data_IF_035283352476
#
_entry.id   IF_035283352476
#
_cell.length_a   1.000
_cell.length_b   1.000
_cell.length_c   1.000
_cell.angle_alpha   90.00
_cell.angle_beta   90.00
_cell.angle_gamma   90.00
#
_symmetry.space_group_name_H-M   'P 1'
#
loop_
_entity.id
_entity.type
_entity.pdbx_description
1 polymer ?
#
# COMPACT_ATOMS: atom_id res chain seq x y z
N UNK A 1 -10.59 1.08 4.93
CA UNK A 1 -10.60 2.38 4.30
C UNK A 1 -9.30 2.44 4.91
N UNK A 2 -8.00 3.07 3.99
CA UNK A 2 -7.64 3.45 4.35
C UNK A 2 -7.43 5.44 3.74
N UNK A 3 -7.03 5.81 5.34
CA UNK A 3 -6.57 7.21 5.37
C UNK A 3 -5.46 7.60 5.33
N UNK A 4 -4.87 8.67 4.80
CA UNK A 4 -3.60 9.65 5.16
C UNK A 4 -3.62 10.62 5.30
N UNK A 5 -3.00 11.13 6.34
CA UNK A 5 -3.05 12.91 6.79
C UNK A 5 -1.71 13.18 5.84
N UNK A 6 -1.85 14.21 5.06
CA UNK A 6 -0.75 14.53 4.57
C UNK A 6 -0.24 15.67 5.15
N UNK A 7 1.18 16.09 5.37
CA UNK A 7 2.09 17.01 6.84
C UNK A 7 2.45 17.76 5.52
N UNK A 8 2.59 18.65 5.17
CA UNK A 8 3.94 19.73 4.17
C UNK A 8 5.16 20.29 5.63
N UNK A 9 6.27 20.45 4.71
CA UNK A 9 7.48 20.85 5.06
C UNK A 9 7.84 21.92 4.00
N UNK A 10 8.73 22.65 4.42
CA UNK A 10 9.61 23.06 3.37
C UNK A 10 10.31 22.56 2.28
N UNK A 11 10.61 21.14 2.95
CA UNK A 11 11.14 20.71 1.28
C UNK A 11 10.22 19.43 1.16
N UNK A 12 9.28 18.97 1.73
CA UNK A 12 8.57 17.93 0.59
C UNK A 12 7.46 17.74 1.96
N UNK A 13 6.79 16.40 1.70
CA UNK A 13 5.46 16.31 2.45
C UNK A 13 5.45 14.98 2.90
N UNK A 14 5.01 14.40 4.04
CA UNK A 14 5.03 13.29 4.28
C UNK A 14 3.75 12.60 4.20
N UNK A 15 3.18 11.57 4.09
CA UNK A 15 2.31 10.21 4.41
C UNK A 15 1.89 10.20 5.31
N UNK A 16 1.00 10.06 6.25
CA UNK A 16 0.99 9.77 7.65
C UNK A 16 -0.22 8.91 7.76
N UNK A 17 0.01 7.69 7.68
CA UNK A 17 -1.02 6.68 7.74
C UNK A 17 -2.16 6.56 8.86
N UNK A 18 -3.26 6.90 9.10
CA UNK A 18 -4.21 6.60 10.15
C UNK A 18 -5.25 5.37 10.14
N UNK A 19 -5.17 5.12 11.54
CA UNK A 19 -6.04 3.90 11.81
C UNK A 19 -5.18 3.02 11.47
N UNK A 20 -6.18 1.56 12.16
CA UNK A 20 -5.33 0.30 12.14
C UNK A 20 -5.69 -0.31 10.72
N UNK A 21 -4.85 -1.57 10.50
CA UNK A 21 -5.30 -2.30 9.19
C UNK A 21 -5.57 -3.56 9.74
N UNK A 22 -6.78 -4.28 9.45
CA UNK A 22 -6.95 -5.07 9.96
C UNK A 22 -7.20 -6.28 8.65
N UNK A 23 -6.20 -7.51 8.73
CA UNK A 23 -6.13 -8.49 7.77
C UNK A 23 -6.94 -9.89 8.84
N UNK A 24 -7.84 -10.57 7.98
CA UNK A 24 -8.21 -11.73 8.15
C UNK A 24 -8.11 -13.25 7.38
N UNK A 25 -7.37 -13.98 7.44
CA UNK A 25 -7.50 -15.27 6.82
C UNK A 25 -8.40 -16.19 6.89
N UNK A 26 -9.36 -16.18 5.87
CA UNK A 26 -10.67 -16.76 6.27
C UNK A 26 -10.41 -18.17 6.36
N UNK A 27 -9.29 -18.64 5.79
CA UNK A 27 -9.22 -20.10 6.01
C UNK A 27 -9.00 -20.92 7.25
N UNK A 28 -7.66 -20.50 8.00
CA UNK A 28 -7.30 -20.24 9.43
C UNK A 28 -8.32 -19.33 11.22
N UNK A 29 -9.17 -18.30 10.55
CA UNK A 29 -9.83 -17.55 10.87
C UNK A 29 -8.89 -16.85 12.14
N UNK A 30 -7.50 -16.43 11.61
CA UNK A 30 -6.75 -15.54 12.18
C UNK A 30 -7.03 -14.43 11.72
N UNK A 31 -6.90 -12.81 12.54
CA UNK A 31 -6.97 -11.59 12.25
C UNK A 31 -5.76 -11.23 12.49
N UNK A 32 -5.09 -9.85 12.03
CA UNK A 32 -3.70 -9.59 12.06
C UNK A 32 -4.07 -8.24 12.20
N UNK A 33 -3.98 -7.35 13.23
CA UNK A 33 -4.09 -5.90 12.96
C UNK A 33 -2.42 -5.22 13.21
N UNK A 34 -2.54 -4.34 12.14
CA UNK A 34 -1.25 -3.33 11.44
C UNK A 34 -1.30 -2.15 11.00
N UNK A 35 -0.18 -1.61 12.09
CA UNK A 35 0.28 -0.06 11.56
C UNK A 35 1.13 -0.12 10.29
N UNK A 36 1.14 1.12 9.76
CA UNK A 36 2.27 1.64 9.10
C UNK A 36 2.97 2.66 8.93
N UNK A 37 4.29 2.57 8.67
CA UNK A 37 5.48 3.50 8.78
C UNK A 37 4.73 4.55 8.41
N UNK A 38 5.66 5.67 8.10
CA UNK A 38 5.30 7.64 7.19
C UNK A 38 5.99 6.95 6.04
N UNK A 39 5.60 8.01 4.75
CA UNK A 39 6.02 8.06 3.77
C UNK A 39 6.62 9.67 3.59
N UNK A 40 7.53 9.48 3.15
CA UNK A 40 7.63 11.27 3.04
C UNK A 40 9.01 11.54 1.74
N UNK A 41 8.08 12.16 0.89
CA UNK A 41 8.34 12.69 -0.43
C UNK A 41 9.43 14.27 -0.02
N UNK A 42 10.20 14.00 -1.00
CA UNK A 42 11.60 14.94 -0.62
C UNK A 42 11.68 16.05 -1.53
N UNK A 43 12.57 17.29 -1.66
CA UNK A 43 12.95 18.12 -3.12
C UNK A 43 11.54 17.76 -4.10
N UNK A 44 10.61 18.22 -3.79
CA UNK A 44 9.35 17.70 -5.05
C UNK A 44 9.33 19.23 -5.67
N UNK A 45 9.97 20.86 -5.17
CA UNK A 45 10.11 22.01 -6.05
C UNK A 45 11.59 21.90 -6.24
N UNK A 46 12.45 21.18 -5.45
CA UNK A 46 14.13 21.91 -5.96
C UNK A 46 15.07 20.35 -5.51
N UNK A 47 15.71 20.14 -6.40
CA UNK A 47 16.65 18.92 -6.32
C UNK A 47 16.10 17.88 -6.34
N UNK A 48 17.00 16.48 -6.52
CA UNK A 48 16.44 15.32 -6.76
C UNK A 48 15.51 15.05 -5.93
N UNK A 49 14.00 15.05 -6.28
CA UNK A 49 13.01 13.78 -5.85
C UNK A 49 13.44 12.62 -5.07
N UNK A 50 13.11 12.26 -3.87
CA UNK A 50 13.71 11.09 -3.27
C UNK A 50 12.31 10.44 -2.30
N UNK A 51 12.22 9.56 -2.29
CA UNK A 51 10.89 8.45 -1.49
C UNK A 51 11.97 8.19 -0.12
N UNK A 52 10.97 8.33 1.09
CA UNK A 52 11.49 7.43 2.20
C UNK A 52 10.53 6.60 2.70
N UNK A 53 11.17 5.90 3.50
CA UNK A 53 9.90 5.35 4.74
C UNK A 53 10.63 5.59 6.00
N UNK A 54 10.17 5.77 6.84
CA UNK A 54 10.40 6.31 8.64
C UNK A 54 9.36 5.65 9.04
N UNK A 55 10.06 5.39 10.90
CA UNK A 55 8.82 4.86 11.83
C UNK A 55 8.35 3.58 11.98
N UNK A 56 7.73 3.59 12.43
CA UNK A 56 7.50 1.80 13.31
C UNK A 56 6.54 1.08 12.62
N UNK A 57 6.51 0.02 11.70
CA UNK A 57 5.24 -0.95 11.69
C UNK A 57 5.11 -2.14 12.78
N UNK A 58 4.16 -1.70 13.22
CA UNK A 58 3.71 -3.57 14.17
C UNK A 58 2.36 -4.70 13.45
N UNK A 59 2.50 -5.50 13.24
CA UNK A 59 1.54 -6.21 13.31
C UNK A 59 1.57 -7.08 14.90
N UNK A 60 0.50 -7.50 15.08
CA UNK A 60 -0.30 -8.25 15.92
C UNK A 60 -1.25 -9.63 15.56
N UNK A 61 -1.06 -10.64 15.79
CA UNK A 61 -1.80 -11.98 15.81
C UNK A 61 -2.77 -11.83 16.70
N UNK A 62 -4.28 -11.31 16.92
CA UNK A 62 -4.94 -11.33 17.87
C UNK A 62 -5.52 -12.88 18.13
N UNK A 63 -5.05 -13.95 17.28
CA UNK A 63 -5.21 -15.39 18.39
C UNK A 63 -4.11 -15.79 19.12
N UNK A 64 -3.02 -15.54 18.30
CA UNK A 64 -1.77 -16.46 18.97
C UNK A 64 -0.53 -15.37 19.80
N UNK A 65 -1.51 -14.16 19.96
CA UNK A 65 -0.76 -12.97 20.56
C UNK A 65 1.21 -12.40 20.40
N UNK A 66 1.16 -13.38 19.19
CA UNK A 66 2.53 -12.62 18.51
C UNK A 66 2.59 -11.08 17.66
N UNK A 67 3.57 -10.85 17.79
CA UNK A 67 3.46 -9.26 17.56
C UNK A 67 4.92 -9.11 16.66
N UNK A 68 4.92 -8.43 15.59
CA UNK A 68 5.86 -8.22 14.86
C UNK A 68 6.19 -6.58 15.45
N UNK A 69 7.33 -5.89 15.43
CA UNK A 69 7.91 -4.95 15.35
C UNK A 69 8.95 -4.33 14.43
N UNK A 70 9.09 -3.60 13.60
CA UNK A 70 9.96 -3.03 12.40
C UNK A 70 10.10 -1.94 12.76
N UNK A 71 11.33 -1.09 12.54
CA UNK A 71 11.77 0.12 12.59
C UNK A 71 12.28 0.26 11.23
N UNK A 72 11.69 1.35 10.26
CA UNK A 72 12.41 1.84 9.26
C UNK A 72 13.22 3.26 9.94
N UNK A 73 14.57 2.97 9.54
CA UNK A 73 15.54 3.89 9.73
C UNK A 73 15.15 5.22 8.91
N UNK A 74 15.75 6.57 9.73
CA UNK A 74 15.67 7.92 8.56
C UNK A 74 16.63 8.14 8.31
N UNK A 75 16.74 8.44 6.82
CA UNK A 75 17.40 9.15 6.16
C UNK A 75 18.83 9.51 6.99
N UNK A 76 20.03 8.66 7.13
CA UNK A 76 21.10 9.42 8.08
C UNK A 76 21.95 10.16 7.30
N UNK A 77 22.96 10.89 7.76
CA UNK A 77 24.29 11.58 7.49
C UNK A 77 24.90 11.24 6.59
N UNK A 78 25.16 9.87 6.47
CA UNK A 78 26.13 9.06 5.53
C UNK A 78 25.05 7.73 4.78
N UNK A 79 25.36 7.37 3.55
CA UNK A 79 24.42 5.98 2.97
C UNK A 79 24.72 5.14 3.46
N UNK A 80 25.89 4.84 4.95
CA UNK A 80 25.72 3.44 5.59
C UNK A 80 24.30 3.03 5.68
N UNK A 81 23.51 3.85 6.75
CA UNK A 81 22.51 3.22 7.27
C UNK A 81 20.98 3.95 6.14
N UNK A 82 21.45 4.10 5.21
CA UNK A 82 20.19 4.42 3.85
C UNK A 82 19.62 2.76 4.01
N UNK A 83 18.57 3.04 4.05
CA UNK A 83 17.31 1.96 3.83
C UNK A 83 16.85 0.77 4.45
N UNK A 84 17.79 1.09 5.76
CA UNK A 84 17.89 0.07 6.90
C UNK A 84 16.46 0.19 7.71
N UNK A 85 16.60 -1.40 7.68
CA UNK A 85 15.04 -1.74 8.71
C UNK A 85 15.54 -2.85 9.24
N UNK A 86 15.12 -2.23 10.31
CA UNK A 86 15.27 -3.55 11.68
C UNK A 86 14.10 -3.73 12.64
N UNK A 87 14.27 -5.03 13.30
CA UNK A 87 13.19 -5.18 14.39
C UNK A 87 13.21 -6.78 14.52
N UNK A 88 11.81 -6.82 15.42
CA UNK A 88 11.80 -8.16 16.14
C UNK A 88 10.40 -8.67 15.87
N UNK A 89 10.55 -9.91 16.12
CA UNK A 89 9.13 -10.76 16.43
C UNK A 89 9.16 -11.67 17.72
N UNK A 90 8.12 -11.00 18.59
CA UNK A 90 7.94 -11.87 19.68
C UNK A 90 6.57 -12.50 20.43
N UNK A 91 7.08 -14.42 20.88
CA UNK A 91 5.59 -14.63 21.05
C UNK A 91 4.78 -13.70 22.19
N UNK A 92 3.29 -14.57 22.87
CA UNK A 92 2.81 -13.84 23.61
C UNK A 92 2.97 -13.34 25.12
N UNK A 93 4.36 -14.17 25.21
CA UNK A 93 5.22 -13.86 26.66
C UNK A 93 6.59 -12.52 26.24
N UNK A 94 6.23 -12.06 25.09
CA UNK A 94 7.04 -11.07 24.85
C UNK A 94 8.40 -11.31 24.39
N UNK A 95 9.08 -12.95 24.56
CA UNK A 95 9.77 -13.58 23.71
C UNK A 95 10.14 -13.30 22.74
N UNK A 96 11.66 -12.50 22.38
CA UNK A 96 11.92 -12.17 21.03
C UNK A 96 12.46 -13.82 20.72
N UNK A 97 11.61 -14.38 19.52
CA UNK A 97 11.68 -15.40 18.74
C UNK A 97 12.92 -15.16 17.68
N UNK A 98 12.35 -14.12 16.72
CA UNK A 98 13.16 -13.95 15.70
C UNK A 98 13.55 -12.50 15.80
N UNK A 99 15.01 -11.91 15.29
CA UNK A 99 15.04 -10.77 14.50
C UNK A 99 14.80 -10.40 13.25
N UNK A 100 14.45 -9.19 12.34
CA UNK A 100 14.30 -8.41 11.21
C UNK A 100 15.92 -7.56 11.07
N UNK A 101 16.11 -8.06 9.78
CA UNK A 101 17.01 -6.87 9.51
C UNK A 101 17.24 -6.82 7.81
N UNK A 102 17.51 -5.93 7.67
CA UNK A 102 18.14 -5.35 6.15
C UNK A 102 17.61 -4.19 5.48
N UNK A 103 17.57 -4.40 4.53
CA UNK A 103 17.12 -2.80 3.48
C UNK A 103 16.11 -3.18 2.79
N UNK A 104 15.08 -2.29 3.58
CA UNK A 104 13.28 -2.08 2.79
C UNK A 104 13.38 -1.63 1.11
N UNK A 105 14.53 -1.13 0.48
CA UNK A 105 14.65 -1.06 -1.12
C UNK A 105 15.33 -2.17 -1.83
N UNK A 106 16.07 -3.32 -1.24
CA UNK A 106 16.57 -4.19 -1.40
C UNK A 106 16.48 -6.11 -0.82
N UNK A 107 16.35 -6.12 0.29
CA UNK A 107 15.92 -7.03 0.80
C UNK A 107 15.85 -7.44 2.66
N UNK A 108 15.11 -7.75 3.00
CA UNK A 108 14.55 -8.43 4.71
C UNK A 108 15.01 -9.86 4.76
N UNK A 109 15.71 -10.04 5.67
CA UNK A 109 16.02 -11.25 6.48
C UNK A 109 15.24 -11.41 7.33
N UNK A 110 14.91 -12.50 8.20
CA UNK A 110 14.77 -13.33 9.33
C UNK A 110 15.64 -13.98 10.02
N UNK A 111 16.01 -13.92 11.53
CA UNK A 111 17.10 -14.88 11.90
C UNK A 111 16.36 -15.08 13.33
N UNK A 112 16.29 -16.52 12.92
CA UNK A 112 15.89 -17.36 14.28
C UNK A 112 16.63 -17.99 14.79
N UNK A 113 16.33 -17.35 16.09
CA UNK A 113 17.24 -17.47 17.63
C UNK A 113 17.25 -18.31 18.40
N UNK A 114 16.24 -19.54 17.83
CA UNK A 114 16.44 -21.03 18.34
C UNK A 114 16.87 -21.60 17.96
N UNK A 115 17.36 -21.83 16.27
CA UNK A 115 18.09 -22.41 15.62
C UNK A 115 19.00 -22.17 14.87
N UNK A 116 19.43 -20.79 15.21
CA UNK A 116 20.78 -19.99 14.45
C UNK A 116 20.13 -20.09 13.01
N UNK A 117 19.69 -20.20 12.01
CA UNK A 117 19.05 -19.59 10.83
C UNK A 117 18.64 -18.49 10.70
N UNK A 118 19.22 -17.81 9.56
CA UNK A 118 19.22 -16.58 8.87
C UNK A 118 18.08 -17.50 7.54
N UNK A 119 16.90 -16.54 6.92
CA UNK A 119 16.08 -16.85 6.57
C UNK A 119 16.06 -15.40 5.36
N UNK A 120 16.18 -14.73 4.12
CA UNK A 120 15.83 -14.41 3.41
C UNK A 120 14.39 -13.84 3.13
N UNK A 121 13.32 -13.48 3.51
CA UNK A 121 11.93 -13.42 3.49
C UNK A 121 11.68 -12.01 2.12
N UNK A 122 12.07 -11.55 1.40
CA UNK A 122 12.00 -9.98 0.48
C UNK A 122 13.35 -10.33 -0.33
N UNK A 123 13.60 -10.42 -1.02
CA UNK A 123 14.43 -9.77 -2.14
C UNK A 123 14.23 -8.83 -2.98
N UNK A 124 14.79 -7.98 -3.67
CA UNK A 124 15.00 -7.36 -4.79
C UNK A 124 14.43 -7.99 -6.03
N UNK A 125 13.23 -7.52 -6.69
CA UNK A 125 13.06 -8.06 -7.96
C UNK A 125 14.30 -7.04 -8.70
N UNK A 126 14.59 -8.53 -10.02
CA UNK A 126 15.68 -7.80 -11.12
C UNK A 126 15.49 -6.20 -11.42
N UNK A 127 16.85 -5.72 -11.42
CA UNK A 127 16.74 -4.86 -12.00
C UNK A 127 15.69 -3.67 -13.29
N UNK A 128 14.73 -3.11 -13.12
CA UNK A 128 13.65 -2.81 -13.80
C UNK A 128 13.92 -2.60 -14.99
N UNK A 129 15.47 -2.63 -15.35
CA UNK A 129 16.34 -1.88 -16.54
C UNK A 129 15.53 -2.22 -17.58
N UNK A 130 15.23 -3.85 -18.12
CA UNK A 130 14.71 -4.42 -18.71
C UNK A 130 13.55 -4.19 -19.09
N UNK A 131 12.65 -3.26 -18.14
CA UNK A 131 11.31 -3.25 -18.12
C UNK A 131 10.86 -2.02 -18.84
N UNK A 132 12.35 -0.99 -19.01
CA UNK A 132 11.77 1.05 -19.51
C UNK A 132 10.74 1.19 -20.47
N UNK A 133 10.85 0.45 -21.22
CA UNK A 133 9.99 0.17 -22.72
C UNK A 133 8.51 -0.37 -21.72
N UNK A 134 8.35 -0.79 -20.59
CA UNK A 134 6.87 -1.41 -19.98
C UNK A 134 6.97 -0.35 -18.73
N UNK A 135 7.38 1.17 -18.59
CA UNK A 135 6.85 1.89 -17.21
C UNK A 135 8.07 1.67 -16.14
N UNK A 136 8.65 0.75 -16.40
CA UNK A 136 9.19 -0.20 -15.07
C UNK A 136 8.40 -0.74 -14.12
N UNK A 137 7.28 -0.97 -15.41
CA UNK A 137 6.64 -2.17 -14.34
C UNK A 137 7.05 -3.38 -14.86
N UNK A 138 6.90 -4.03 -13.34
CA UNK A 138 7.44 -5.19 -13.07
C UNK A 138 5.65 -6.45 -13.84
N UNK A 139 6.89 -7.74 -14.25
CA UNK A 139 5.12 -8.47 -15.03
C UNK A 139 4.43 -8.93 -13.70
N UNK A 140 4.26 -8.69 -12.63
CA UNK A 140 3.06 -8.67 -11.61
C UNK A 140 2.22 -7.68 -11.64
N UNK A 141 2.95 -6.48 -11.84
CA UNK A 141 2.10 -5.08 -11.91
C UNK A 141 1.51 -5.41 -12.93
N UNK A 142 2.04 -5.48 -14.44
CA UNK A 142 1.37 -5.85 -15.75
C UNK A 142 0.19 -6.49 -15.38
N UNK A 143 -0.32 -7.94 -14.59
CA UNK A 143 -0.96 -8.77 -14.78
C UNK A 143 -2.24 -8.40 -13.72
N UNK A 144 -1.76 -7.02 -12.82
CA UNK A 144 -2.79 -6.61 -12.06
C UNK A 144 -3.89 -5.85 -12.79
N UNK A 145 -3.62 -5.23 -14.14
CA UNK A 145 -4.64 -4.42 -14.50
C UNK A 145 -5.30 -5.55 -15.98
N UNK A 146 -4.14 -6.52 -16.60
CA UNK A 146 -4.72 -7.25 -17.21
C UNK A 146 -6.26 -7.77 -17.11
N UNK A 147 -7.03 -7.93 -18.77
CA UNK A 147 -8.56 -7.67 -18.62
C UNK A 147 -8.42 -9.21 -19.41
N UNK A 148 -8.70 -10.22 -18.71
CA UNK A 148 -9.27 -11.44 -19.23
C UNK A 148 -10.66 -11.40 -20.43
N UNK A 149 -11.04 -12.12 -21.33
CA UNK A 149 -12.34 -12.11 -21.77
C UNK A 149 -13.04 -12.95 -21.14
N UNK A 150 -12.85 -13.86 -20.96
CA UNK A 150 -13.28 -14.88 -19.84
C UNK A 150 -13.66 -14.04 -18.13
N UNK A 151 -12.98 -13.38 -18.02
CA UNK A 151 -13.11 -12.74 -16.94
C UNK A 151 -14.12 -11.79 -16.89
N UNK A 152 -13.90 -11.03 -17.98
CA UNK A 152 -14.86 -10.25 -17.66
C UNK A 152 -15.73 -9.44 -17.92
N UNK A 153 -16.78 -10.86 -18.20
CA UNK A 153 -18.13 -11.11 -18.04
C UNK A 153 -19.11 -11.75 -16.34
N UNK A 154 -17.70 -11.82 -15.92
CA UNK A 154 -18.10 -12.00 -14.34
C UNK A 154 -17.71 -11.30 -13.12
N UNK A 155 -16.82 -10.08 -13.84
CA UNK A 155 -16.64 -8.57 -13.14
C UNK A 155 -17.47 -7.95 -12.90
N UNK A 156 -17.70 -6.70 -11.66
CA UNK A 156 -18.45 -6.24 -11.74
C UNK A 156 -18.30 -4.97 -12.39
N UNK A 157 -19.38 -4.35 -12.73
CA UNK A 157 -19.00 -2.95 -14.08
C UNK A 157 -18.41 -2.14 -13.27
N UNK A 158 -18.31 -2.02 -12.00
CA UNK A 158 -17.14 -1.08 -11.35
C UNK A 158 -15.82 -1.19 -11.32
N UNK A 159 -15.72 -2.37 -11.97
CA UNK A 159 -13.89 -2.72 -11.55
C UNK A 159 -13.04 -1.85 -12.74
N UNK A 160 -11.92 -1.35 -11.83
CA UNK A 160 -11.54 -0.48 -12.29
C UNK A 160 -10.48 -0.80 -13.90
N UNK A 161 -10.34 -1.72 -13.91
CA UNK A 161 -10.02 -2.65 -15.68
C UNK A 161 -10.71 -2.32 -16.25
N UNK A 162 -12.28 -1.84 -16.05
CA UNK A 162 -13.04 -1.17 -17.36
C UNK A 162 -12.96 0.39 -17.40
N UNK A 163 -12.13 0.87 -16.72
CA UNK A 163 -12.40 2.27 -16.73
C UNK A 163 -11.62 2.73 -18.26
N UNK A 164 -12.26 3.70 -18.70
CA UNK A 164 -12.03 4.09 -20.01
C UNK A 164 -10.41 4.75 -20.00
N UNK A 165 -10.03 5.76 -19.16
CA UNK A 165 -9.22 6.18 -19.04
C UNK A 165 -7.77 5.19 -19.04
N UNK A 166 -7.82 3.90 -17.75
CA UNK A 166 -6.89 2.91 -18.22
C UNK A 166 -6.80 2.44 -19.06
N UNK A 167 -8.40 2.10 -19.66
CA UNK A 167 -7.85 1.12 -20.99
C UNK A 167 -7.34 1.87 -22.57
N UNK A 168 -7.55 2.84 -22.13
CA UNK A 168 -6.43 3.89 -23.48
C UNK A 168 -5.18 3.90 -23.15
N UNK A 169 -5.39 3.85 -22.06
CA UNK A 169 -3.34 3.99 -21.04
C UNK A 169 -2.67 2.40 -21.20
N UNK A 170 -3.47 1.48 -21.33
CA UNK A 170 -2.99 0.23 -21.87
C UNK A 170 -2.55 -0.35 -23.49
N UNK A 171 -3.88 0.51 -24.07
CA UNK A 171 -3.56 0.46 -25.58
C UNK A 171 -1.84 1.73 -25.87
N UNK A 172 -1.71 2.12 -25.33
CA UNK A 172 -0.38 3.33 -25.23
C UNK A 172 -1.11 4.80 -25.96
N UNK A 173 -2.25 4.77 -25.83
CA UNK A 173 -2.81 6.04 -26.76
C UNK A 173 -2.94 7.20 -24.99
N UNK A 174 -2.10 7.79 -24.97
CA UNK A 174 -1.61 8.66 -23.57
C UNK A 174 -3.32 10.27 -23.37
N UNK A 175 -3.21 10.71 -24.80
CA UNK A 175 -4.04 11.95 -25.12
C UNK A 175 -5.46 11.35 -24.78
N UNK A 176 -6.19 10.40 -24.72
CA UNK A 176 -6.95 9.54 -24.44
C UNK A 176 -7.18 9.39 -23.91
N UNK A 177 -6.25 8.45 -22.90
CA UNK A 177 -6.24 8.55 -21.41
C UNK A 177 -6.39 9.21 -20.59
N UNK A 178 -5.82 10.52 -21.16
CA UNK A 178 -5.51 12.26 -20.37
C UNK A 178 -6.84 12.77 -20.24
N UNK A 179 -7.48 12.74 -21.25
CA UNK A 179 -8.97 13.15 -21.70
C UNK A 179 -10.12 12.40 -20.81
N UNK A 180 -10.03 11.26 -20.89
CA UNK A 180 -11.30 10.22 -20.19
C UNK A 180 -10.72 10.65 -18.61
N UNK A 181 -9.71 10.53 -18.37
CA UNK A 181 -9.52 10.86 -16.97
C UNK A 181 -9.74 11.98 -16.36
N UNK A 182 -9.93 13.29 -17.02
CA UNK A 182 -10.26 14.41 -17.03
C UNK A 182 -11.86 14.40 -16.90
N UNK A 183 -12.53 13.89 -18.19
CA UNK A 183 -13.86 13.55 -17.95
C UNK A 183 -14.55 13.12 -17.18
N UNK A 184 -13.93 11.63 -16.47
CA UNK A 184 -14.28 11.21 -15.50
C UNK A 184 -13.76 12.10 -13.77
N UNK A 185 -13.51 12.75 -13.78
CA UNK A 185 -12.75 13.49 -12.67
C UNK A 185 -13.62 14.94 -12.38
N UNK A 186 -14.22 15.49 -13.52
CA UNK A 186 -14.73 16.30 -13.58
C UNK A 186 -16.47 16.01 -13.11
N UNK A 187 -17.01 14.87 -14.08
CA UNK A 187 -17.87 14.10 -13.10
C UNK A 187 -18.17 14.00 -12.24
N UNK A 188 -17.29 13.20 -11.38
CA UNK A 188 -16.96 12.80 -10.10
C UNK A 188 -17.43 14.33 -9.29
N UNK A 189 -16.37 15.53 -9.66
CA UNK A 189 -16.73 16.99 -9.19
C UNK A 189 -18.30 17.10 -9.27
N UNK A 190 -18.89 17.20 -10.14
CA UNK A 190 -19.73 17.49 -10.46
C UNK A 190 -21.28 16.78 -9.66
N UNK A 191 -21.16 15.48 -9.74
CA UNK A 191 -21.54 14.27 -8.76
C UNK A 191 -21.65 14.87 -7.22
N UNK A 192 -20.53 14.76 -6.55
CA UNK A 192 -20.28 15.75 -4.89
C UNK A 192 -20.92 16.62 -5.02
N UNK A 193 -20.85 17.60 -5.68
CA UNK A 193 -21.69 19.04 -5.64
C UNK A 193 -23.07 18.84 -5.81
N UNK A 194 -23.46 18.00 -6.91
CA UNK A 194 -25.05 18.00 -6.66
C UNK A 194 -25.64 16.80 -5.49
N UNK A 195 -24.93 15.91 -4.51
CA UNK A 195 -25.24 15.72 -3.81
C UNK A 195 -24.79 16.53 -2.26
N UNK A 196 -24.00 16.97 -2.45
CA UNK A 196 -24.24 18.39 -0.93
C UNK A 196 -24.89 19.25 -1.52
N UNK A 197 -25.43 19.86 -2.45
CA UNK A 197 -26.37 20.47 -2.48
C UNK A 197 -28.03 19.94 -1.78
N UNK A 198 -27.86 18.23 -2.21
CA UNK A 198 -29.56 18.21 -2.10
C UNK A 198 -29.51 17.43 -0.51
N UNK A 199 -28.10 17.79 0.06
CA UNK A 199 -27.89 16.98 1.15
C UNK A 199 -28.05 15.12 1.56
N UNK A 200 -27.52 14.56 0.18
CA UNK A 200 -27.62 13.82 -0.09
C UNK A 200 -26.42 12.62 0.44
N UNK A 201 -26.83 11.93 1.55
CA UNK A 201 -25.20 10.89 1.44
C UNK A 201 -25.06 10.10 0.31
N UNK A 202 -23.44 10.37 0.50
CA UNK A 202 -22.84 8.65 -0.89
C UNK A 202 -23.00 7.61 -0.44
N UNK A 203 -23.87 6.37 -0.88
CA UNK A 203 -23.84 4.69 -0.47
C UNK A 203 -23.16 4.14 -1.24
N UNK A 204 -22.40 3.52 -1.02
CA UNK A 204 -21.93 2.47 -2.00
C UNK A 204 -22.77 1.72 -2.43
N UNK A 205 -22.43 1.27 -3.86
CA UNK A 205 -23.73 0.08 -4.58
C UNK A 205 -23.42 -1.17 -4.47
N UNK A 206 -21.68 -1.44 -4.02
CA UNK A 206 -21.16 -2.74 -3.48
C UNK A 206 -20.86 -3.19 -2.43
N UNK A 207 -21.17 -2.29 -1.72
CA UNK A 207 -20.79 -2.39 0.19
C UNK A 207 -22.18 -2.06 0.86
N UNK A 208 -21.92 -3.13 2.00
CA UNK A 208 -23.37 -2.44 2.72
C UNK A 208 -22.64 -2.13 4.21
N UNK A 209 -22.85 -0.56 4.95
CA UNK A 209 -22.17 -0.38 6.17
C UNK A 209 -22.56 -1.54 7.40
N UNK A 210 -21.64 -2.11 7.87
CA UNK A 210 -21.64 -3.26 9.41
C UNK A 210 -21.37 -1.81 9.91
N UNK A 211 -22.87 -1.71 10.51
CA UNK A 211 -22.94 -0.97 11.99
C UNK A 211 -22.45 -1.35 13.13
N UNK A 212 -22.10 -2.88 12.98
CA UNK A 212 -21.33 -3.68 14.20
C UNK A 212 -19.46 -3.59 13.88
N UNK A 213 -19.35 -3.35 13.25
CA UNK A 213 -18.00 -3.14 12.54
C UNK A 213 -17.11 -2.15 13.22
N UNK A 214 -16.38 -2.30 14.39
CA UNK A 214 -15.58 -0.93 14.95
C UNK A 214 -14.69 -0.38 14.65
N UNK A 215 -15.03 -0.42 13.18
CA UNK A 215 -14.27 0.64 12.32
C UNK A 215 -14.34 0.23 11.13
N UNK A 216 -14.94 0.91 10.59
CA UNK A 216 -15.88 1.68 8.93
C UNK A 216 -15.45 -0.09 7.81
N UNK A 217 -15.85 -1.11 8.41
CA UNK A 217 -15.35 -2.44 7.29
C UNK A 217 -16.95 -2.39 6.62
N UNK A 218 -16.45 -2.01 5.23
CA UNK A 218 -17.34 -2.62 4.09
C UNK A 218 -17.20 -3.37 4.17
N UNK A 219 -18.18 -4.87 4.35
CA UNK A 219 -18.55 -6.46 4.02
C UNK A 219 -19.15 -6.18 2.62
N UNK A 220 -18.08 -7.23 1.77
CA UNK A 220 -18.66 -7.59 0.49
C UNK A 220 -19.74 -8.18 0.41
#
# INVERSE_FOLDING_TARGET
QLIFKIQFSMSGFELVPTGPFNLRLKKTDERFNFTRPRYSIHNYIVGKLYFWINGEMTCTNEKTKEKISVVFKPKGWTSANDYLAEGEITDRDHKVKYTVSGKWNSYLSIFNKGTGVETRIVDKYPDPSEYHMQYYFSHYNMNLNYLRPEEAQKMAPTDSRFRPDLRAYEHGDIDLASSEKHRLEEKQRATRKKNTTRKLEWMPLWFIWDSKATINEAVY
#
